data_IF_608968370704
#
_entry.id   IF_608968370704
#
_cell.length_a   1.000
_cell.length_b   1.000
_cell.length_c   1.000
_cell.angle_alpha   90.00
_cell.angle_beta   90.00
_cell.angle_gamma   90.00
#
_symmetry.space_group_name_H-M   'P 1'
#
loop_
_entity.id
_entity.type
_entity.pdbx_description
1 polymer ?
#
# COMPACT_ATOMS: atom_id res chain seq x y z
N UNK A 1 25.56 10.53 -37.46
CA UNK A 1 24.33 11.51 -38.01
C UNK A 1 24.64 12.67 -36.63
N UNK A 2 25.51 13.82 -36.67
CA UNK A 2 25.08 14.42 -35.71
C UNK A 2 24.19 15.44 -35.49
N UNK A 3 23.15 15.41 -34.69
CA UNK A 3 21.96 16.10 -34.06
C UNK A 3 22.61 17.22 -33.60
N UNK A 4 22.21 18.61 -34.42
CA UNK A 4 22.55 20.06 -34.23
C UNK A 4 22.03 20.07 -32.84
N UNK A 5 22.42 20.52 -31.91
CA UNK A 5 22.36 21.36 -30.52
C UNK A 5 20.36 21.88 -30.44
N UNK A 6 20.42 22.96 -31.21
CA UNK A 6 19.10 23.53 -31.33
C UNK A 6 18.23 22.68 -31.71
N UNK A 7 17.54 21.91 -32.46
CA UNK A 7 16.83 20.83 -32.65
C UNK A 7 16.66 19.92 -31.62
N UNK A 8 17.89 19.76 -29.85
CA UNK A 8 17.53 18.78 -29.18
C UNK A 8 16.09 18.89 -28.27
N UNK A 9 16.23 20.23 -28.36
CA UNK A 9 14.89 20.80 -27.21
C UNK A 9 13.81 20.41 -27.77
N UNK A 10 13.18 20.78 -28.85
CA UNK A 10 12.44 20.21 -29.72
C UNK A 10 12.37 18.87 -29.45
N UNK A 11 13.41 17.64 -30.00
CA UNK A 11 12.86 16.15 -30.38
C UNK A 11 12.77 15.90 -28.56
N UNK A 12 13.31 16.41 -27.78
CA UNK A 12 12.55 16.39 -26.02
C UNK A 12 11.34 16.35 -25.95
N UNK A 13 10.65 17.22 -26.32
CA UNK A 13 9.51 18.08 -26.51
C UNK A 13 8.64 16.93 -26.95
N UNK A 14 8.90 16.39 -28.20
CA UNK A 14 8.05 15.48 -29.10
C UNK A 14 8.13 14.18 -28.25
N UNK A 15 9.49 13.52 -27.96
CA UNK A 15 9.40 12.73 -27.00
C UNK A 15 8.50 12.75 -25.47
N UNK A 16 8.08 13.66 -25.21
CA UNK A 16 7.47 14.30 -24.01
C UNK A 16 6.17 13.80 -24.31
N UNK A 17 5.67 14.11 -25.61
CA UNK A 17 4.45 13.95 -25.59
C UNK A 17 3.63 12.76 -25.74
N UNK A 18 4.59 12.00 -26.71
CA UNK A 18 4.87 10.71 -26.49
C UNK A 18 5.17 9.48 -25.46
N UNK A 19 5.37 10.02 -24.56
CA UNK A 19 5.23 9.78 -22.59
C UNK A 19 4.07 9.75 -22.33
N UNK A 20 3.67 11.36 -22.43
CA UNK A 20 2.85 11.81 -21.51
C UNK A 20 1.50 11.01 -22.32
N UNK A 21 1.17 10.22 -23.71
CA UNK A 21 0.18 10.00 -24.37
C UNK A 21 0.21 8.67 -23.80
N UNK A 22 1.44 7.95 -24.09
CA UNK A 22 1.30 6.46 -23.65
C UNK A 22 0.94 6.04 -21.96
N UNK A 23 1.32 7.47 -21.24
CA UNK A 23 0.76 7.41 -19.72
C UNK A 23 -0.46 7.08 -19.83
N UNK A 24 -1.11 8.37 -20.12
CA UNK A 24 -2.52 8.57 -20.27
C UNK A 24 -3.14 7.29 -20.65
N UNK A 25 -2.76 6.61 -22.06
CA UNK A 25 -3.65 5.29 -22.45
C UNK A 25 -3.16 4.00 -21.41
N UNK A 26 -2.04 3.76 -20.56
CA UNK A 26 -1.99 3.10 -19.58
C UNK A 26 -2.78 3.25 -18.51
N UNK A 27 -2.91 4.45 -17.92
CA UNK A 27 -4.05 4.95 -16.91
C UNK A 27 -5.08 4.70 -17.02
N UNK A 28 -5.92 4.98 -18.61
CA UNK A 28 -7.00 4.32 -18.59
C UNK A 28 -7.69 3.40 -18.66
N UNK A 29 -5.84 1.95 -19.44
CA UNK A 29 -6.42 0.60 -19.36
C UNK A 29 -6.55 -0.02 -18.14
N UNK A 30 -5.20 0.80 -16.86
CA UNK A 30 -5.49 0.06 -15.67
C UNK A 30 -6.72 0.49 -15.14
N UNK A 31 -7.49 1.95 -15.07
CA UNK A 31 -8.51 2.05 -14.43
C UNK A 31 -9.99 1.07 -14.99
N UNK A 32 -9.90 1.11 -16.36
CA UNK A 32 -10.72 -0.40 -16.79
C UNK A 32 -10.82 -1.46 -16.63
N UNK A 33 -8.74 -2.00 -15.92
CA UNK A 33 -8.70 -3.65 -15.80
C UNK A 33 -9.40 -3.27 -14.42
N UNK A 34 -9.15 -2.64 -13.23
CA UNK A 34 -9.06 -2.64 -12.14
C UNK A 34 -11.11 -2.68 -11.91
N UNK A 35 -11.52 -1.81 -12.77
CA UNK A 35 -12.98 -1.36 -12.58
C UNK A 35 -13.49 -3.17 -13.04
N UNK A 36 -13.26 -3.98 -13.82
CA UNK A 36 -13.34 -5.22 -14.33
C UNK A 36 -13.21 -6.03 -13.63
N UNK A 37 -12.14 -6.25 -12.85
CA UNK A 37 -11.80 -7.07 -11.20
C UNK A 37 -12.59 -6.62 -10.38
N UNK A 38 -13.14 -5.46 -9.99
CA UNK A 38 -13.83 -4.72 -9.14
C UNK A 38 -15.25 -5.57 -9.34
N UNK A 39 -15.91 -5.30 -10.72
CA UNK A 39 -17.16 -5.92 -10.54
C UNK A 39 -16.97 -7.55 -10.99
N UNK A 40 -16.06 -8.48 -10.98
CA UNK A 40 -15.93 -9.50 -10.67
C UNK A 40 -16.07 -10.28 -9.78
N UNK A 41 -15.02 -9.56 -8.60
CA UNK A 41 -14.74 -9.59 -6.92
C UNK A 41 -16.77 -9.10 -6.57
N UNK A 42 -17.65 -8.14 -6.96
CA UNK A 42 -18.43 -7.72 -6.80
C UNK A 42 -19.65 -9.00 -6.46
N UNK A 43 -19.38 -9.50 -7.75
CA UNK A 43 -20.72 -10.60 -8.38
C UNK A 43 -20.23 -11.77 -7.95
N UNK A 44 -18.86 -12.35 -7.74
CA UNK A 44 -18.68 -13.48 -6.97
C UNK A 44 -19.06 -13.08 -5.52
N UNK A 45 -18.72 -11.85 -4.54
CA UNK A 45 -19.43 -11.84 -3.67
C UNK A 45 -20.72 -12.24 -3.18
N UNK A 46 -21.51 -11.43 -4.01
CA UNK A 46 -22.56 -11.80 -4.01
C UNK A 46 -23.45 -13.17 -3.93
N UNK A 47 -23.08 -13.84 -5.16
CA UNK A 47 -23.54 -15.18 -5.58
C UNK A 47 -22.68 -15.74 -4.28
N UNK A 48 -21.66 -15.95 -3.50
CA UNK A 48 -21.26 -16.50 -2.56
C UNK A 48 -22.38 -16.26 -1.50
N UNK A 49 -22.63 -15.02 -0.84
CA UNK A 49 -23.08 -14.25 0.16
C UNK A 49 -24.29 -14.99 0.24
N UNK A 50 -24.58 -15.33 -1.14
CA UNK A 50 -26.38 -16.02 -1.40
C UNK A 50 -26.34 -17.27 -1.02
N UNK A 51 -25.47 -17.97 -1.01
CA UNK A 51 -25.11 -19.60 -0.75
C UNK A 51 -25.61 -20.34 -2.57
N UNK A 52 -25.48 -19.66 -3.33
CA UNK A 52 -25.75 -19.71 -5.04
C UNK A 52 -24.46 -20.56 -5.05
N UNK A 53 -23.41 -19.98 -4.78
CA UNK A 53 -21.83 -20.12 -5.48
C UNK A 53 -21.27 -21.19 -4.28
N UNK A 54 -20.53 -22.13 -4.66
CA UNK A 54 -19.33 -22.50 -3.78
C UNK A 54 -17.78 -22.62 -4.50
N UNK A 55 -16.92 -23.80 -4.00
CA UNK A 55 -15.73 -23.06 -4.75
C UNK A 55 -15.54 -24.02 -6.03
N UNK A 56 -16.73 -24.96 -6.37
CA UNK A 56 -16.79 -25.67 -7.64
C UNK A 56 -16.69 -24.74 -8.71
N UNK A 57 -18.10 -24.16 -8.12
CA UNK A 57 -18.71 -23.09 -8.94
C UNK A 57 -17.54 -21.81 -9.97
N UNK A 58 -16.82 -21.57 -8.71
CA UNK A 58 -15.66 -20.51 -9.37
C UNK A 58 -14.99 -21.45 -10.08
N UNK A 59 -14.46 -22.58 -10.07
CA UNK A 59 -13.48 -23.30 -10.72
C UNK A 59 -14.23 -23.41 -12.19
N UNK A 60 -15.61 -23.89 -12.48
CA UNK A 60 -16.48 -23.67 -13.50
C UNK A 60 -16.39 -22.52 -14.40
N UNK A 61 -16.67 -21.31 -13.55
CA UNK A 61 -16.44 -20.08 -13.91
C UNK A 61 -14.78 -19.76 -14.43
N UNK A 62 -13.65 -20.05 -13.80
CA UNK A 62 -12.44 -20.37 -14.66
C UNK A 62 -12.64 -20.92 -15.81
N UNK A 63 -13.16 -21.96 -15.85
CA UNK A 63 -12.99 -22.87 -17.13
C UNK A 63 -13.70 -22.55 -18.32
N UNK A 64 -14.92 -21.63 -18.07
CA UNK A 64 -15.69 -21.37 -18.61
C UNK A 64 -15.08 -20.29 -19.67
N UNK A 65 -14.63 -18.69 -18.58
CA UNK A 65 -14.01 -17.91 -19.17
C UNK A 65 -12.19 -18.40 -19.94
N UNK A 66 -12.19 -19.63 -19.84
CA UNK A 66 -10.84 -19.88 -20.96
C UNK A 66 -10.95 -20.45 -21.67
N UNK A 67 -12.39 -21.13 -22.40
CA UNK A 67 -12.57 -21.86 -23.37
C UNK A 67 -13.31 -20.78 -24.42
N UNK A 68 -14.44 -19.67 -23.50
CA UNK A 68 -14.90 -18.88 -24.49
C UNK A 68 -14.10 -17.16 -24.91
N UNK A 69 -13.10 -17.02 -23.68
CA UNK A 69 -12.52 -15.85 -24.17
C UNK A 69 -10.76 -16.19 -23.87
N UNK A 70 -10.34 -17.13 -24.65
CA UNK A 70 -9.11 -17.69 -24.78
C UNK A 70 -7.70 -16.76 -25.19
N UNK A 71 -7.80 -15.81 -25.38
CA UNK A 71 -6.66 -14.41 -25.43
C UNK A 71 -7.16 -13.43 -24.27
N UNK A 72 -8.38 -13.55 -23.11
CA UNK A 72 -8.18 -13.20 -21.67
C UNK A 72 -7.15 -13.95 -20.81
N UNK A 73 -6.06 -13.47 -20.33
CA UNK A 73 -5.80 -13.77 -18.87
C UNK A 73 -5.82 -13.15 -17.90
N UNK A 74 -5.57 -14.22 -17.03
CA UNK A 74 -5.94 -13.41 -15.63
C UNK A 74 -6.89 -13.88 -14.69
N UNK A 75 -7.99 -15.23 -15.31
CA UNK A 75 -9.03 -15.43 -15.01
C UNK A 75 -8.79 -16.74 -14.52
N UNK A 76 -7.99 -17.11 -13.59
CA UNK A 76 -7.60 -18.46 -12.92
C UNK A 76 -8.67 -18.31 -11.69
N UNK A 77 -9.09 -19.40 -11.38
CA UNK A 77 -10.13 -19.58 -10.21
C UNK A 77 -9.61 -19.12 -9.09
N UNK A 78 -8.36 -18.99 -8.79
CA UNK A 78 -7.32 -18.49 -7.46
C UNK A 78 -7.39 -16.79 -7.90
N UNK A 79 -7.55 -16.10 -9.22
CA UNK A 79 -7.00 -14.92 -9.39
C UNK A 79 -8.61 -14.47 -9.32
N UNK A 80 -9.84 -15.05 -9.54
CA UNK A 80 -11.40 -14.78 -9.01
C UNK A 80 -11.77 -14.64 -7.84
N UNK A 81 -10.57 -15.74 -6.83
CA UNK A 81 -10.82 -15.13 -5.59
C UNK A 81 -10.66 -14.38 -5.06
N UNK A 82 -9.22 -13.69 -5.05
CA UNK A 82 -8.26 -12.66 -5.09
C UNK A 82 -9.50 -11.04 -5.50
N UNK A 83 -9.86 -10.96 -6.78
CA UNK A 83 -11.36 -10.20 -7.03
C UNK A 83 -12.24 -10.36 -6.10
N UNK A 84 -12.55 -11.31 -5.58
CA UNK A 84 -13.30 -11.05 -4.80
C UNK A 84 -13.00 -10.55 -3.04
N UNK A 85 -11.46 -10.56 -2.66
CA UNK A 85 -11.31 -10.90 -1.66
C UNK A 85 -10.61 -9.27 -1.64
N UNK A 86 -10.65 -8.33 -3.14
CA UNK A 86 -10.70 -7.05 -3.26
C UNK A 86 -11.30 -6.36 -3.11
N UNK A 87 -12.63 -6.93 -3.81
CA UNK A 87 -14.04 -6.13 -3.43
C UNK A 87 -14.25 -6.17 -2.14
N UNK A 88 -14.06 -7.46 -1.58
CA UNK A 88 -14.59 -6.94 -0.01
C UNK A 88 -13.76 -6.53 1.14
N UNK A 89 -12.46 -6.13 0.77
CA UNK A 89 -11.64 -5.24 1.56
C UNK A 89 -11.99 -3.74 1.48
N UNK A 90 -12.26 -3.23 -0.05
CA UNK A 90 -12.63 -1.92 -0.49
C UNK A 90 -14.01 -1.74 -0.41
N UNK A 91 -15.07 -2.55 -1.28
CA UNK A 91 -16.81 -1.98 -1.06
C UNK A 91 -16.89 -1.02 0.25
N UNK A 92 -17.18 -0.99 1.72
CA UNK A 92 -17.43 -0.19 2.50
C UNK A 92 -16.92 1.14 2.37
N UNK A 93 -15.46 1.01 2.14
CA UNK A 93 -14.32 2.17 2.52
C UNK A 93 -14.74 3.24 1.37
N UNK A 94 -15.61 3.66 1.24
CA UNK A 94 -15.72 5.03 0.12
C UNK A 94 -14.68 5.61 -0.35
N UNK A 95 -13.54 5.84 0.86
CA UNK A 95 -12.19 6.81 0.69
C UNK A 95 -11.11 5.81 0.12
N UNK A 96 -10.95 4.23 0.21
CA UNK A 96 -10.10 3.67 -0.53
C UNK A 96 -10.49 3.03 -1.98
N UNK A 97 -12.08 2.80 -1.85
CA UNK A 97 -12.94 2.17 -3.19
C UNK A 97 -12.40 3.10 -4.53
N UNK A 98 -12.11 4.41 -4.41
CA UNK A 98 -11.70 5.39 -5.67
C UNK A 98 -10.36 4.83 -5.92
N UNK A 99 -9.14 4.90 -4.60
CA UNK A 99 -8.03 5.41 -5.08
C UNK A 99 -7.60 4.09 -5.82
N UNK A 100 -8.00 2.56 -5.29
CA UNK A 100 -7.29 1.46 -5.81
C UNK A 100 -7.19 1.53 -7.13
N UNK A 101 -8.38 2.25 -7.87
CA UNK A 101 -7.83 2.52 -9.33
C UNK A 101 -7.01 2.75 -9.98
N UNK A 102 -6.26 3.62 -8.83
CA UNK A 102 -4.97 4.99 -9.60
C UNK A 102 -3.59 4.02 -9.20
N UNK A 103 -3.83 2.61 -9.01
CA UNK A 103 -2.49 1.76 -8.83
C UNK A 103 -2.93 0.18 -9.68
N UNK A 104 -1.86 -0.58 -10.12
CA UNK A 104 -2.00 -1.86 -10.69
C UNK A 104 -2.53 -2.70 -10.07
N UNK A 105 -3.27 -3.60 -10.88
CA UNK A 105 -3.39 -4.66 -9.87
C UNK A 105 -2.83 -5.38 -8.81
N UNK A 106 -1.63 -5.98 -9.45
CA UNK A 106 -0.50 -5.97 -8.71
C UNK A 106 0.32 -5.23 -7.60
N UNK A 107 -0.01 -3.86 -7.50
CA UNK A 107 0.27 -3.16 -6.29
C UNK A 107 -0.92 -3.67 -5.37
N UNK A 108 -1.96 -3.53 -5.75
CA UNK A 108 -3.39 -3.81 -5.31
C UNK A 108 -2.99 -5.17 -4.39
N UNK A 109 -3.15 -6.31 -5.31
CA UNK A 109 -2.86 -7.02 -4.70
C UNK A 109 -1.61 -7.21 -3.46
N UNK A 110 -0.85 -6.66 -3.64
CA UNK A 110 1.07 -6.60 -2.43
C UNK A 110 0.27 -5.89 -1.23
N UNK A 111 -0.20 -4.77 -1.51
CA UNK A 111 -1.10 -4.46 -0.70
C UNK A 111 -2.11 -4.40 0.61
N UNK A 112 -3.02 -5.51 -0.42
CA UNK A 112 -3.81 -6.49 0.38
C UNK A 112 -3.17 -7.59 1.13
N UNK A 113 -2.01 -7.98 0.78
CA UNK A 113 -1.73 -9.56 1.34
C UNK A 113 -0.26 -8.76 2.60
N UNK A 114 0.48 -7.40 2.67
CA UNK A 114 1.19 -7.56 3.06
C UNK A 114 0.85 -6.39 4.61
N UNK A 115 -0.42 -5.49 4.00
CA UNK A 115 -1.06 -5.01 5.11
C UNK A 115 -2.31 -4.89 5.82
N UNK A 116 -2.45 -4.69 6.87
CA UNK A 116 -3.59 -5.32 7.88
C UNK A 116 -4.47 -4.07 8.32
N UNK A 117 -4.13 -2.96 8.48
CA UNK A 117 -5.01 -1.89 8.60
C UNK A 117 -5.04 -1.29 7.87
N UNK A 118 -6.63 -0.31 7.52
CA UNK A 118 -6.58 0.31 6.50
C UNK A 118 -5.80 1.90 6.32
N UNK A 119 -5.49 2.08 6.93
CA UNK A 119 -4.59 3.78 7.27
C UNK A 119 -3.32 3.62 6.83
N UNK A 120 -2.85 2.19 6.94
CA UNK A 120 -1.43 1.51 6.36
C UNK A 120 -1.55 1.18 4.83
N UNK A 121 -2.96 0.56 4.64
CA UNK A 121 -3.16 0.65 3.22
C UNK A 121 -3.26 2.00 2.30
N UNK A 122 -3.83 2.73 3.00
CA UNK A 122 -4.22 4.53 2.36
C UNK A 122 -3.19 4.66 2.19
N UNK A 123 -2.15 4.60 3.22
CA UNK A 123 -0.43 5.25 3.45
C UNK A 123 -0.30 4.91 1.25
N UNK A 124 0.19 3.19 1.75
CA UNK A 124 0.89 2.62 0.40
C UNK A 124 0.67 3.04 -0.73
N UNK A 125 -1.00 2.88 -0.68
CA UNK A 125 -1.80 3.61 -2.34
C UNK A 125 -1.36 4.48 -2.63
N UNK A 126 -1.01 5.64 -1.71
CA UNK A 126 -1.00 7.09 -2.08
C UNK A 126 0.46 7.24 -2.56
N UNK A 127 1.35 6.15 -1.70
CA UNK A 127 2.59 6.68 -1.50
C UNK A 127 2.92 5.97 -2.87
N UNK A 128 2.24 5.04 -3.81
CA UNK A 128 2.62 4.33 -4.94
C UNK A 128 2.32 5.38 -6.21
N UNK A 129 1.11 5.96 -5.64
CA UNK A 129 0.83 6.76 -6.54
C UNK A 129 1.69 8.17 -7.15
N UNK A 130 2.17 8.56 -5.97
CA UNK A 130 2.99 9.80 -5.40
C UNK A 130 4.13 9.28 -6.48
N UNK A 131 4.84 8.14 -6.09
CA UNK A 131 6.41 7.85 -6.10
C UNK A 131 6.49 7.42 -7.09
N UNK A 132 5.37 6.50 -7.80
CA UNK A 132 5.21 5.94 -9.02
C UNK A 132 6.27 4.55 -9.10
N UNK A 133 5.75 4.16 -7.80
CA UNK A 133 6.75 2.75 -7.50
C UNK A 133 6.46 1.48 -8.30
N UNK A 134 7.53 0.98 -8.87
CA UNK A 134 7.78 -0.30 -9.47
C UNK A 134 7.30 -1.63 -8.02
N UNK A 135 6.37 -2.82 -8.36
CA UNK A 135 6.41 -3.71 -7.91
C UNK A 135 7.21 -4.07 -6.85
N UNK A 136 8.22 -4.22 -6.98
CA UNK A 136 9.99 -4.63 -6.02
C UNK A 136 10.51 -3.38 -5.45
N UNK A 137 10.11 -2.33 -5.82
CA UNK A 137 10.15 -0.95 -4.65
C UNK A 137 8.88 -0.82 -3.74
N UNK A 138 7.58 -0.98 -3.84
CA UNK A 138 6.93 -1.21 -3.10
C UNK A 138 6.81 -1.95 -2.34
N UNK A 139 7.23 -3.07 -2.59
CA UNK A 139 7.29 -4.42 -1.83
C UNK A 139 8.60 -4.28 -0.91
N UNK A 140 9.79 -3.46 -1.09
CA UNK A 140 10.78 -3.00 -0.25
C UNK A 140 10.44 -2.16 0.80
N UNK A 141 9.55 -1.35 0.55
CA UNK A 141 9.11 -0.23 1.14
C UNK A 141 8.02 -0.69 2.55
N UNK A 142 7.09 -1.83 2.02
CA UNK A 142 6.39 -2.16 2.78
C UNK A 142 7.07 -3.54 3.74
N UNK A 143 8.14 -3.92 3.72
CA UNK A 143 9.02 -4.56 4.18
C UNK A 143 9.77 -4.14 5.44
N UNK A 144 10.43 -2.90 4.79
CA UNK A 144 11.08 -2.10 5.58
C UNK A 144 9.98 -1.77 6.88
N UNK A 145 8.90 -1.72 6.48
CA UNK A 145 7.62 -0.77 7.81
C UNK A 145 8.18 0.85 7.69
N UNK A 146 8.31 1.14 6.45
CA UNK A 146 8.20 2.49 6.10
C UNK A 146 6.74 3.60 6.46
N UNK A 147 5.65 2.69 6.79
CA UNK A 147 4.40 3.36 6.92
C UNK A 147 4.98 3.34 8.79
N UNK A 148 5.34 2.70 9.47
CA UNK A 148 5.47 2.47 10.70
C UNK A 148 6.89 3.49 10.96
N UNK A 149 7.65 3.54 10.51
CA UNK A 149 8.81 4.64 10.26
C UNK A 149 8.01 6.34 10.05
N UNK A 150 7.57 6.30 9.23
CA UNK A 150 6.61 7.78 9.07
C UNK A 150 5.83 8.14 9.95
N UNK A 151 4.98 7.02 10.92
CA UNK A 151 4.35 7.20 12.01
C UNK A 151 4.85 7.83 13.22
N UNK A 152 6.14 7.08 13.67
CA UNK A 152 7.15 7.74 14.42
C UNK A 152 7.40 8.86 13.86
N UNK A 153 8.03 9.47 13.01
CA UNK A 153 8.31 10.64 12.24
C UNK A 153 6.78 11.46 11.75
N UNK A 154 5.70 11.80 12.95
CA UNK A 154 4.74 12.42 13.22
C UNK A 154 4.42 13.44 11.99
N UNK A 155 5.09 14.00 11.25
CA UNK A 155 4.81 14.78 10.12
C UNK A 155 4.02 14.44 8.72
N UNK A 156 4.15 13.14 8.68
CA UNK A 156 4.06 12.98 7.08
C UNK A 156 2.15 12.49 7.42
N UNK A 157 1.77 11.67 8.27
CA UNK A 157 0.61 11.15 9.12
C UNK A 157 -0.35 12.38 8.95
N UNK A 158 0.19 13.54 9.38
CA UNK A 158 -1.27 14.47 9.56
C UNK A 158 -1.45 15.15 8.25
N UNK A 159 -0.85 15.16 7.11
CA UNK A 159 -1.21 15.81 5.56
C UNK A 159 -2.04 14.32 5.32
N UNK A 160 -1.83 13.18 4.94
CA UNK A 160 -2.48 12.18 4.42
C UNK A 160 -3.70 11.62 5.41
N UNK A 161 -3.82 11.99 6.78
CA UNK A 161 -4.93 11.69 7.62
C UNK A 161 -5.91 13.26 7.46
N UNK A 162 -5.67 13.70 7.24
CA UNK A 162 -6.67 14.85 6.85
C UNK A 162 -7.41 15.23 5.91
N UNK A 163 -6.85 14.57 4.56
CA UNK A 163 -7.35 14.38 3.57
C UNK A 163 -8.41 12.94 3.76
N UNK A 164 -7.86 11.85 4.44
CA UNK A 164 -8.73 10.90 4.65
C UNK A 164 -10.02 11.29 5.86
N UNK A 165 -9.48 11.88 6.79
CA UNK A 165 -10.73 11.75 7.91
C UNK A 165 -10.18 13.49 8.62
N UNK A 166 -11.13 14.40 7.42
CA UNK A 166 -11.16 15.68 7.48
C UNK A 166 -11.91 16.37 8.95
N UNK A 167 -12.36 15.20 10.06
CA UNK A 167 -12.65 15.36 11.76
C UNK A 167 -12.04 14.68 11.95
N UNK A 168 -10.75 14.36 12.31
CA UNK A 168 -10.01 12.93 13.43
C UNK A 168 -9.05 13.99 14.08
N UNK A 169 -9.54 15.44 14.22
CA UNK A 169 -8.53 15.99 15.28
C UNK A 169 -8.57 15.35 16.50
N UNK A 170 -9.61 14.68 17.26
CA UNK A 170 -10.73 14.70 18.48
C UNK A 170 -10.48 13.26 18.63
N UNK A 171 -10.95 12.47 18.25
CA UNK A 171 -11.35 11.07 17.74
C UNK A 171 -10.71 9.65 18.43
N UNK A 172 -9.12 10.14 18.11
CA UNK A 172 -8.59 8.69 18.21
C UNK A 172 -7.76 8.95 19.31
N UNK A 173 -7.69 10.22 20.30
CA UNK A 173 -6.68 10.02 21.28
C UNK A 173 -7.31 9.20 22.63
N UNK A 174 -8.58 8.82 22.95
CA UNK A 174 -9.02 8.39 24.46
C UNK A 174 -9.47 6.87 24.05
N UNK A 175 -8.91 5.87 22.53
CA UNK A 175 -9.72 5.30 23.30
C UNK A 175 -8.72 3.70 22.90
N UNK A 176 -7.17 4.25 23.05
CA UNK A 176 -6.38 3.22 23.25
C UNK A 176 -5.22 3.78 24.12
N UNK A 177 -5.78 4.75 24.27
CA UNK A 177 -4.56 4.84 26.37
C UNK A 177 -4.85 4.24 27.09
N UNK A 178 -6.15 4.24 27.67
CA UNK A 178 -6.18 3.04 28.84
C UNK A 178 -6.21 1.77 28.66
N UNK A 179 -5.88 1.15 27.77
CA UNK A 179 -5.15 -0.87 27.90
C UNK A 179 -3.97 -0.60 27.92
N UNK A 180 -3.05 0.48 27.52
CA UNK A 180 -1.79 0.69 28.20
C UNK A 180 -1.01 0.99 29.59
N UNK A 181 -2.35 1.17 30.36
CA UNK A 181 -1.90 1.83 31.61
C UNK A 181 -2.02 0.47 32.23
N UNK A 182 -2.02 -0.84 32.19
CA UNK A 182 -2.16 -1.77 33.29
C UNK A 182 -1.03 -1.91 33.24
N UNK A 183 0.17 -1.59 33.75
CA UNK A 183 0.98 -2.44 35.01
C UNK A 183 0.64 -3.02 36.14
N UNK A 184 0.96 -3.86 36.50
CA UNK A 184 2.11 -4.41 36.43
C UNK A 184 2.45 -6.37 36.50
N UNK A 185 3.49 -7.08 36.19
CA UNK A 185 4.24 -7.51 37.73
C UNK A 185 5.50 -8.73 36.68
N UNK A 186 7.10 -7.94 37.12
CA UNK A 186 8.09 -8.78 37.28
C UNK A 186 8.13 -10.07 36.13
N UNK A 187 10.11 -9.65 35.33
CA UNK A 187 10.93 -9.85 36.16
C UNK A 187 11.76 -8.63 35.63
N UNK A 188 12.79 -8.39 36.65
CA UNK A 188 14.16 -7.56 36.33
C UNK A 188 15.68 -8.93 35.96
N UNK A 189 15.99 -8.97 35.51
CA UNK A 189 17.68 -7.90 35.42
C UNK A 189 18.86 -8.38 34.87
N UNK A 190 19.35 -7.24 35.04
CA UNK A 190 20.68 -7.40 34.17
C UNK A 190 21.45 -8.28 32.56
N UNK A 191 20.32 -8.79 31.67
CA UNK A 191 20.75 -9.29 30.17
C UNK A 191 20.85 -7.97 29.25
N UNK A 192 20.51 -6.96 29.82
CA UNK A 192 20.32 -6.40 28.57
C UNK A 192 21.73 -5.02 28.64
N UNK A 193 22.46 -5.13 29.64
CA UNK A 193 23.62 -4.28 30.26
C UNK A 193 24.79 -4.24 28.54
N UNK A 194 25.06 -5.23 28.16
CA UNK A 194 25.75 -5.13 27.45
C UNK A 194 26.01 -4.51 25.99
N UNK A 195 25.03 -3.92 25.87
CA UNK A 195 24.60 -3.99 24.36
C UNK A 195 24.94 -2.14 23.65
N UNK A 196 24.96 -1.39 25.07
CA UNK A 196 24.96 0.24 24.21
C UNK A 196 26.05 0.84 24.86
N UNK A 197 27.19 0.34 25.79
CA UNK A 197 28.25 1.63 26.40
C UNK A 197 29.21 1.35 25.28
N UNK A 198 29.85 1.06 24.63
CA UNK A 198 30.81 1.19 23.88
C UNK A 198 31.13 1.56 22.78
N UNK A 199 31.19 3.43 22.92
CA UNK A 199 31.12 4.12 21.92
C UNK A 199 30.46 5.71 22.07
N UNK A 200 31.59 6.45 23.53
CA UNK A 200 31.48 7.75 23.19
C UNK A 200 32.23 8.59 23.75
N UNK A 201 33.36 8.70 24.23
CA UNK A 201 34.23 9.94 24.81
C UNK A 201 34.35 11.22 24.85
N UNK A 202 34.91 11.71 25.63
CA UNK A 202 35.47 13.41 25.61
C UNK A 202 34.01 14.12 26.49
N UNK A 203 34.04 15.09 27.08
CA UNK A 203 35.78 15.84 27.38
C UNK A 203 34.95 16.37 28.84
N UNK A 204 36.20 16.30 29.70
CA UNK A 204 36.50 16.99 31.25
C UNK A 204 36.62 18.21 31.35
N UNK A 205 35.54 18.69 32.63
CA UNK A 205 37.16 19.43 33.25
C UNK A 205 37.30 19.41 34.98
N UNK A 206 38.07 19.30 35.37
CA UNK A 206 38.73 20.13 36.67
C UNK A 206 38.13 19.98 37.97
N UNK A 207 38.56 19.10 38.93
CA UNK A 207 38.39 19.86 40.92
C UNK A 207 39.06 18.86 41.56
N UNK A 208 40.47 18.98 41.27
CA UNK A 208 40.20 18.79 43.06
C UNK A 208 39.98 18.36 44.24
N UNK A 209 40.34 17.39 45.50
CA UNK A 209 41.87 17.48 45.97
C UNK A 209 41.63 16.70 46.64
N UNK A 210 42.94 15.57 47.04
CA UNK A 210 43.79 14.90 48.08
C UNK A 210 42.65 14.62 48.77
N UNK A 211 42.50 13.58 49.49
CA UNK A 211 42.63 12.96 50.80
C UNK A 211 42.99 11.54 50.78
#
# INVERSE_FOLDING_TARGET
MKIEKQHIQQFKAVQQYIQTAKSKAHKAVNTALIDLYWNIGAFVHNKIKTSEWGKSVVQELSNYISENEPDSKGFSAQNIWRMKQFYEMYYQNEKLSPLVREISWTHNLLIMSKTTSEEERAFYIQLTKKENYSKRELERQIDNGMYERTISDKQFLSALLREIHPKAENTFRDSYMLDFLTLPKHHSEKDFQKAIGAKAGRVLPSGRTKG
#
